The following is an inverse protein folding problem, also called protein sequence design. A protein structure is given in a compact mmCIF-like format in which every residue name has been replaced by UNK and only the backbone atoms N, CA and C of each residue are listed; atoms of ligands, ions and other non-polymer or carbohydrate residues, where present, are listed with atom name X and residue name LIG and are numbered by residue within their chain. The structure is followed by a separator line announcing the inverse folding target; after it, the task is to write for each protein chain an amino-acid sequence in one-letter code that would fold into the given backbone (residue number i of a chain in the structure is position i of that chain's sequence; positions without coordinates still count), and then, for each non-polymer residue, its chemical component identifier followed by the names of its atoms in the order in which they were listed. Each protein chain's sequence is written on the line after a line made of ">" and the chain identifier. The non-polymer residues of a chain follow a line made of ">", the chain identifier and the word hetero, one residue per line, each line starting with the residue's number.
data_IF_106024772970
#
_entry.id   IF_106024772970
#
_cell.length_a   1.000
_cell.length_b   1.000
_cell.length_c   1.000
_cell.angle_alpha   90.00
_cell.angle_beta   90.00
_cell.angle_gamma   90.00
#
_symmetry.space_group_name_H-M   'P 1'
#
loop_
_entity.id
_entity.type
_entity.pdbx_description
1 polymer ?
#
# COMPACT_ATOMS: atom_id res chain seq x y z
N UNK A 1 -14.63 -10.20 41.84
CA UNK A 1 -13.71 -10.21 40.90
C UNK A 1 -13.67 -9.61 40.16
N UNK A 2 -12.56 -8.55 39.93
CA UNK A 2 -12.26 -6.86 39.24
C UNK A 2 -12.08 -7.41 38.00
N UNK A 3 -12.80 -6.76 37.42
CA UNK A 3 -13.11 -6.62 35.59
C UNK A 3 -11.61 -6.12 35.16
N UNK A 4 -11.32 -6.50 34.09
CA UNK A 4 -9.57 -5.92 34.28
C UNK A 4 -9.92 -3.94 33.77
N UNK A 5 -9.17 -3.43 33.54
CA UNK A 5 -9.10 -2.34 33.54
C UNK A 5 -8.68 -1.89 31.70
N UNK A 6 -9.86 -1.88 31.31
CA UNK A 6 -9.86 -1.79 29.67
C UNK A 6 -9.33 -0.13 29.31
N UNK A 7 -9.51 0.24 30.29
CA UNK A 7 -8.94 2.24 29.73
C UNK A 7 -7.58 2.14 29.97
N UNK A 8 -7.07 1.19 30.24
CA UNK A 8 -5.15 1.45 30.32
C UNK A 8 -4.69 0.85 28.80
N UNK A 9 -5.11 0.39 28.16
CA UNK A 9 -5.11 -0.87 26.85
C UNK A 9 -5.59 0.32 25.74
N UNK A 10 -6.77 0.76 25.77
CA UNK A 10 -6.93 2.16 24.35
C UNK A 10 -6.13 3.16 25.05
N UNK A 11 -5.70 3.58 26.28
CA UNK A 11 -4.66 4.89 25.95
C UNK A 11 -3.53 4.32 25.36
N UNK A 12 -3.02 3.01 25.69
CA UNK A 12 -1.16 3.12 25.26
C UNK A 12 -1.67 2.87 23.22
N UNK A 13 -2.54 2.62 22.90
CA UNK A 13 -2.86 2.07 21.07
C UNK A 13 -3.15 3.69 21.11
N UNK A 14 -3.57 4.25 21.24
CA UNK A 14 -3.85 5.88 21.06
C UNK A 14 -2.52 6.28 20.91
N UNK A 15 -1.83 6.46 22.13
CA UNK A 15 -0.40 6.87 21.93
C UNK A 15 0.77 6.52 20.88
N UNK A 16 0.71 4.66 21.03
CA UNK A 16 1.41 4.05 19.92
C UNK A 16 0.77 4.73 18.06
N UNK A 17 -0.06 5.04 17.80
CA UNK A 17 -1.00 6.19 16.71
C UNK A 17 -0.39 7.13 16.68
N UNK A 18 -0.97 7.73 17.74
CA UNK A 18 -0.34 9.22 17.43
C UNK A 18 0.96 9.31 17.21
N UNK A 19 2.17 8.72 17.72
CA UNK A 19 3.68 8.36 17.68
C UNK A 19 3.72 8.09 16.84
N UNK A 20 3.51 7.07 15.61
CA UNK A 20 3.81 6.49 14.60
C UNK A 20 3.10 7.70 13.93
N UNK A 21 2.60 8.37 13.63
CA UNK A 21 1.70 9.56 13.05
C UNK A 21 2.33 10.96 13.04
N UNK A 22 3.14 11.36 14.07
CA UNK A 22 4.10 12.35 14.44
C UNK A 22 5.50 12.18 13.83
N UNK A 23 5.68 10.87 13.37
CA UNK A 23 7.07 10.36 12.76
C UNK A 23 6.66 10.59 11.26
N UNK A 24 5.64 9.88 10.87
CA UNK A 24 5.53 9.98 9.01
C UNK A 24 4.88 11.02 8.93
N UNK A 25 4.26 12.25 9.49
CA UNK A 25 4.36 13.66 9.01
C UNK A 25 5.47 14.05 9.23
N UNK A 26 6.78 13.99 10.31
CA UNK A 26 7.55 14.72 10.20
C UNK A 26 8.79 14.33 8.64
N UNK A 27 8.48 13.23 8.56
CA UNK A 27 9.40 12.51 7.36
C UNK A 27 8.78 12.99 5.67
N UNK A 28 7.49 13.12 5.94
CA UNK A 28 7.11 13.47 4.40
C UNK A 28 7.28 15.08 4.56
N UNK A 29 7.35 16.17 5.48
CA UNK A 29 7.61 17.45 5.63
C UNK A 29 8.89 17.66 5.19
N UNK A 30 9.85 16.66 5.96
CA UNK A 30 11.56 16.93 5.44
C UNK A 30 11.85 16.61 4.02
N UNK A 31 10.99 15.87 3.14
CA UNK A 31 11.14 15.14 1.69
C UNK A 31 10.51 16.57 0.84
N UNK A 32 9.61 17.09 1.11
CA UNK A 32 8.55 18.06 0.64
C UNK A 32 9.85 18.93 0.56
N UNK A 33 10.88 19.31 2.09
CA UNK A 33 11.62 20.48 1.78
C UNK A 33 12.69 20.19 1.27
N UNK A 34 13.44 19.19 1.32
CA UNK A 34 14.00 18.91 0.45
C UNK A 34 14.29 19.25 -1.11
N UNK A 35 13.27 18.41 -1.30
CA UNK A 35 12.69 18.92 -2.58
C UNK A 35 12.50 20.28 -3.61
N UNK A 36 12.28 20.86 -2.88
CA UNK A 36 11.65 22.31 -2.85
C UNK A 36 13.21 23.13 -2.95
N UNK A 37 14.04 22.85 -2.00
CA UNK A 37 15.35 23.77 -1.85
C UNK A 37 16.17 23.58 -2.79
N UNK A 38 16.33 22.15 -3.33
CA UNK A 38 16.89 21.50 -4.92
C UNK A 38 16.62 21.96 -5.73
N UNK A 39 15.59 22.22 -6.56
CA UNK A 39 14.61 22.62 -7.08
C UNK A 39 14.94 24.00 -7.20
N UNK A 40 14.68 24.80 -5.86
CA UNK A 40 15.27 26.53 -6.00
C UNK A 40 16.25 26.65 -6.36
N UNK A 41 17.55 25.77 -6.09
CA UNK A 41 18.69 25.96 -6.43
C UNK A 41 18.81 25.98 -7.83
N UNK A 42 18.36 24.92 -8.02
CA UNK A 42 18.84 24.59 -9.46
C UNK A 42 18.23 25.79 -10.53
N UNK A 43 16.79 26.45 -10.46
CA UNK A 43 16.47 27.27 -11.06
C UNK A 43 17.23 28.57 -10.72
N UNK A 44 17.82 29.18 -9.62
CA UNK A 44 18.25 30.17 -9.16
C UNK A 44 19.70 30.25 -10.21
N UNK A 45 20.51 28.92 -10.15
CA UNK A 45 21.84 28.31 -10.87
C UNK A 45 21.96 29.18 -12.76
N UNK A 46 20.61 28.02 -13.24
CA UNK A 46 20.26 28.42 -14.64
C UNK A 46 19.74 29.91 -15.00
N UNK A 47 19.18 30.46 -13.99
CA UNK A 47 18.78 32.03 -14.28
C UNK A 47 20.27 32.91 -14.13
N UNK A 48 21.60 32.68 -12.91
CA UNK A 48 22.27 33.26 -12.80
C UNK A 48 23.41 32.88 -14.74
N UNK A 49 23.52 31.87 -15.22
CA UNK A 49 24.10 31.43 -16.42
C UNK A 49 23.57 32.25 -17.49
N UNK A 50 22.08 32.21 -17.58
CA UNK A 50 21.52 32.78 -18.55
C UNK A 50 21.92 34.21 -18.54
N UNK A 51 21.92 34.89 -17.55
CA UNK A 51 22.34 36.12 -17.43
C UNK A 51 23.46 36.76 -17.87
N UNK A 52 24.10 36.33 -17.81
CA UNK A 52 25.99 36.58 -18.15
C UNK A 52 26.62 36.38 -19.45
N UNK A 53 25.74 35.23 -20.47
CA UNK A 53 26.11 35.54 -21.56
C UNK A 53 24.95 35.72 -22.59
N UNK A 54 25.41 37.04 -23.78
CA UNK A 54 24.11 37.36 -24.21
C UNK A 54 23.27 36.22 -25.38
N UNK A 55 22.45 37.03 -26.65
CA UNK A 55 21.74 36.05 -27.16
C UNK A 55 21.97 35.01 -28.15
N UNK A 56 22.93 35.18 -28.66
CA UNK A 56 23.93 34.08 -29.03
C UNK A 56 24.31 32.65 -28.57
N UNK A 57 23.93 32.91 -27.44
CA UNK A 57 24.41 31.58 -26.75
C UNK A 57 22.62 31.12 -26.29
N UNK A 58 21.68 31.64 -26.49
CA UNK A 58 20.35 31.66 -26.18
C UNK A 58 19.60 30.32 -27.44
N UNK A 59 20.01 30.88 -28.63
CA UNK A 59 19.89 29.91 -29.86
C UNK A 59 20.07 28.93 -30.09
N UNK A 60 21.60 28.64 -29.47
CA UNK A 60 22.32 27.37 -29.24
C UNK A 60 22.03 26.75 -28.26
N UNK A 61 21.35 27.53 -27.24
CA UNK A 61 21.02 26.02 -26.40
C UNK A 61 19.55 26.08 -26.30
N UNK A 62 18.42 26.20 -27.15
CA UNK A 62 17.28 26.13 -27.38
C UNK A 62 17.57 24.67 -28.55
N UNK A 63 18.08 25.05 -29.16
CA UNK A 63 18.39 23.62 -30.60
C UNK A 63 19.05 22.86 -29.50
N UNK A 64 19.97 22.32 -28.87
CA UNK A 64 20.57 21.67 -27.84
C UNK A 64 19.34 20.97 -26.87
N UNK A 65 18.79 21.81 -26.36
CA UNK A 65 17.53 21.82 -25.60
C UNK A 65 16.09 20.91 -25.78
N UNK A 66 16.24 20.33 -27.06
CA UNK A 66 15.31 19.64 -27.84
C UNK A 66 15.86 18.21 -27.68
N UNK A 67 17.15 17.83 -27.95
CA UNK A 67 17.56 16.58 -27.98
C UNK A 67 17.94 15.90 -26.37
N UNK A 68 18.34 17.10 -25.45
CA UNK A 68 18.35 16.07 -24.20
C UNK A 68 16.84 16.00 -23.54
N UNK A 69 15.83 16.97 -24.02
CA UNK A 69 14.77 16.82 -23.35
C UNK A 69 14.26 15.06 -23.95
N UNK A 70 14.36 15.12 -25.38
CA UNK A 70 13.90 14.14 -25.65
C UNK A 70 15.01 12.39 -25.02
N UNK A 71 16.28 12.57 -24.88
CA UNK A 71 16.77 11.58 -23.98
C UNK A 71 16.25 11.76 -22.77
N UNK A 72 15.96 12.40 -21.48
CA UNK A 72 15.68 12.53 -20.41
C UNK A 72 14.01 11.97 -20.32
N UNK A 73 13.54 12.26 -21.20
CA UNK A 73 11.90 11.76 -21.28
C UNK A 73 12.07 10.27 -21.78
N UNK A 74 12.67 9.60 -22.37
CA UNK A 74 13.41 8.57 -22.72
C UNK A 74 13.65 7.65 -21.37
N UNK A 75 14.62 8.30 -21.10
CA UNK A 75 15.79 7.85 -19.91
C UNK A 75 14.88 7.81 -18.80
N UNK A 76 13.45 8.34 -18.34
CA UNK A 76 12.43 8.06 -17.50
C UNK A 76 11.58 7.80 -18.10
N UNK A 77 11.02 7.56 -18.82
CA UNK A 77 10.53 6.45 -19.30
C UNK A 77 11.07 5.19 -19.27
N UNK A 78 11.77 4.48 -19.32
CA UNK A 78 12.89 3.93 -19.70
C UNK A 78 12.76 3.16 -17.73
N UNK A 79 13.44 4.19 -17.19
CA UNK A 79 13.26 4.13 -15.49
C UNK A 79 11.79 3.56 -15.14
N UNK A 80 11.00 4.42 -15.26
CA UNK A 80 9.48 3.96 -14.85
C UNK A 80 8.96 2.33 -15.52
N UNK A 81 9.21 2.34 -16.62
CA UNK A 81 9.37 0.86 -17.29
C UNK A 81 9.90 -0.43 -16.32
N UNK A 82 11.37 -0.14 -16.21
CA UNK A 82 11.91 -1.34 -15.06
C UNK A 82 11.64 -1.15 -13.80
N UNK A 83 11.05 0.12 -13.21
CA UNK A 83 10.36 0.13 -12.00
C UNK A 83 9.31 -0.76 -11.60
N UNK A 84 8.43 -0.76 -12.81
CA UNK A 84 7.14 -1.08 -12.98
C UNK A 84 7.13 -2.58 -13.07
N UNK A 85 8.69 -3.01 -13.80
CA UNK A 85 8.54 -4.75 -13.96
C UNK A 85 8.89 -5.12 -12.57
N UNK A 86 9.90 -4.77 -11.78
CA UNK A 86 10.41 -4.79 -10.50
C UNK A 86 9.59 -4.18 -9.51
N UNK A 87 8.88 -3.59 -9.58
CA UNK A 87 7.56 -3.67 -8.55
C UNK A 87 6.49 -5.01 -8.89
N UNK A 88 6.24 -5.44 -9.80
CA UNK A 88 5.46 -6.83 -10.21
C UNK A 88 6.52 -8.14 -10.14
N UNK A 89 7.50 -8.37 -10.31
CA UNK A 89 8.55 -9.03 -9.64
C UNK A 89 8.45 -9.33 -8.04
N UNK A 90 8.43 -7.87 -7.71
CA UNK A 90 8.83 -7.97 -6.54
C UNK A 90 7.20 -8.46 -5.28
N UNK A 91 6.42 -8.37 -5.71
CA UNK A 91 5.26 -8.69 -5.87
C UNK A 91 4.81 -10.04 -5.53
N UNK A 92 4.99 -10.18 -6.88
CA UNK A 92 5.35 -11.90 -6.83
C UNK A 92 5.89 -12.55 -5.97
N UNK A 93 7.29 -12.26 -5.50
CA UNK A 93 8.19 -13.05 -4.50
C UNK A 93 7.66 -12.88 -3.60
N UNK A 94 7.46 -11.55 -2.99
CA UNK A 94 6.53 -11.54 -1.64
C UNK A 94 5.18 -12.56 -1.64
N UNK A 95 4.38 -12.70 -2.39
CA UNK A 95 3.64 -13.66 -2.61
C UNK A 95 3.58 -14.83 -2.41
N UNK A 96 4.96 -15.42 -3.12
CA UNK A 96 5.40 -16.90 -3.13
C UNK A 96 5.96 -17.01 -2.17
N UNK A 97 6.60 -16.55 -1.61
CA UNK A 97 7.05 -16.29 -0.03
C UNK A 97 6.52 -16.65 0.78
N UNK A 98 4.95 -15.99 0.97
CA UNK A 98 3.90 -15.85 1.93
C UNK A 98 3.20 -17.58 1.69
N UNK A 99 2.88 -18.26 0.59
CA UNK A 99 2.53 -19.06 0.21
C UNK A 99 3.29 -20.28 0.17
N UNK A 100 4.76 -20.18 0.48
CA UNK A 100 5.51 -21.68 0.17
C UNK A 100 5.68 -21.63 1.42
N UNK A 101 4.97 -21.45 3.03
CA UNK A 101 4.75 -22.23 4.16
C UNK A 101 3.39 -22.86 4.59
N UNK A 102 3.80 -24.18 4.82
CA UNK A 102 2.36 -24.60 5.00
C UNK A 102 1.60 -24.41 5.95
N UNK A 103 1.59 -23.15 6.56
CA UNK A 103 1.06 -23.24 8.27
C UNK A 103 -0.62 -22.17 7.18
N UNK A 104 -0.97 -21.50 8.12
CA UNK A 104 -2.30 -20.62 7.78
C UNK A 104 -2.02 -20.00 7.45
N UNK A 105 -2.30 -18.67 6.52
CA UNK A 105 -2.72 -17.24 5.57
C UNK A 105 -3.57 -16.64 6.21
N UNK A 106 -3.39 -15.61 6.90
CA UNK A 106 -3.94 -14.46 7.05
C UNK A 106 -4.61 -13.59 5.95
N UNK A 107 -5.59 -13.42 4.94
CA UNK A 107 -5.85 -12.55 4.18
C UNK A 107 -6.53 -11.23 4.26
N UNK A 108 -6.24 -10.55 4.66
CA UNK A 108 -6.51 -9.37 5.05
C UNK A 108 -5.53 -8.71 5.74
N UNK A 109 -5.74 -7.53 6.87
CA UNK A 109 -7.54 -7.09 6.86
C UNK A 109 -7.87 -6.51 6.05
N UNK A 110 -9.44 -6.67 5.35
CA UNK A 110 -9.43 -5.44 4.88
C UNK A 110 -10.62 -4.29 4.96
N UNK A 111 -9.78 -2.99 5.62
CA UNK A 111 -10.69 -1.93 6.40
C UNK A 111 -10.78 -0.64 5.07
N UNK A 112 -10.45 -0.76 3.69
CA UNK A 112 -10.56 -0.39 3.01
C UNK A 112 -12.25 0.14 2.43
N UNK A 113 -12.33 0.37 0.87
CA UNK A 113 -13.67 1.20 0.32
C UNK A 113 -13.91 -0.55 -0.43
N UNK A 114 -15.36 -0.54 0.15
CA UNK A 114 -16.28 -1.96 -0.48
C UNK A 114 -15.96 -2.24 -2.31
N UNK A 115 -15.68 -1.41 -2.88
CA UNK A 115 -15.57 -1.28 -3.87
C UNK A 115 -14.46 -1.50 -4.63
N UNK A 116 -13.30 -1.39 -4.10
CA UNK A 116 -12.37 -2.15 -3.97
C UNK A 116 -12.20 -3.11 -3.87
N UNK A 117 -12.81 -3.89 -2.84
CA UNK A 117 -12.75 -4.81 -2.40
C UNK A 117 -13.71 -6.21 -3.22
N UNK A 118 -14.08 -5.96 -3.80
CA UNK A 118 -15.42 -6.48 -4.60
C UNK A 118 -14.31 -6.55 -5.84
N UNK A 119 -14.41 -5.72 -6.62
CA UNK A 119 -13.41 -5.46 -8.23
C UNK A 119 -12.35 -6.02 -7.97
N UNK A 120 -11.60 -5.48 -6.95
CA UNK A 120 -9.91 -5.86 -6.92
C UNK A 120 -9.26 -6.80 -6.25
N UNK A 121 -9.92 -6.68 -5.06
CA UNK A 121 -9.03 -7.95 -3.59
C UNK A 121 -9.15 -8.94 -3.88
N UNK A 122 -11.17 -8.95 -3.79
CA UNK A 122 -11.43 -10.50 -3.83
C UNK A 122 -11.03 -11.56 -5.59
N UNK A 123 -10.86 -10.80 -6.70
CA UNK A 123 -10.20 -11.15 -7.59
C UNK A 123 -9.09 -12.03 -7.79
N UNK A 124 -8.27 -10.56 -6.82
CA UNK A 124 -6.69 -10.94 -6.75
C UNK A 124 -6.47 -12.14 -5.82
N UNK A 125 -7.36 -12.22 -4.78
CA UNK A 125 -7.36 -13.55 -3.71
C UNK A 125 -7.26 -14.96 -4.97
N UNK A 126 -8.66 -14.80 -5.58
CA UNK A 126 -8.73 -16.23 -6.67
C UNK A 126 -7.95 -16.25 -7.34
N UNK A 127 -7.07 -15.54 -7.94
CA UNK A 127 -5.90 -15.59 -8.60
C UNK A 127 -4.88 -16.49 -8.33
N UNK A 128 -4.36 -15.57 -6.87
CA UNK A 128 -3.48 -16.23 -5.84
C UNK A 128 -3.84 -17.66 -5.52
N UNK A 129 -4.88 -18.23 -5.20
CA UNK A 129 -5.52 -19.24 -4.90
C UNK A 129 -5.22 -20.40 -6.07
N UNK A 130 -5.90 -19.43 -7.05
CA UNK A 130 -5.54 -20.86 -8.29
C UNK A 130 -4.22 -20.54 -8.38
N UNK A 131 -3.56 -19.55 -8.80
CA UNK A 131 -2.32 -19.82 -9.21
C UNK A 131 -0.82 -20.25 -8.44
N UNK A 132 -1.02 -20.56 -6.94
CA UNK A 132 -0.20 -21.37 -6.02
C UNK A 132 -1.14 -22.47 -5.31
N UNK A 133 -1.96 -23.01 -6.30
CA UNK A 133 -2.86 -24.20 -5.85
C UNK A 133 -3.19 -23.75 -4.42
N UNK A 134 -3.52 -23.32 -3.86
CA UNK A 134 -3.49 -22.96 -2.27
C UNK A 134 -5.02 -23.54 -1.80
N UNK A 135 -5.44 -24.53 -0.89
CA UNK A 135 -6.30 -24.95 -0.15
C UNK A 135 -7.40 -24.11 0.55
N UNK A 136 -8.54 -24.02 0.38
CA UNK A 136 -8.93 -22.96 1.44
C UNK A 136 -9.23 -23.10 2.76
N UNK A 137 -8.84 -24.24 3.41
CA UNK A 137 -8.50 -24.81 4.41
C UNK A 137 -7.03 -23.59 5.41
N UNK A 138 -6.43 -23.63 4.34
CA UNK A 138 -4.98 -22.49 4.89
C UNK A 138 -5.58 -21.35 4.86
N UNK A 139 -6.31 -20.80 4.30
CA UNK A 139 -6.86 -19.55 3.88
C UNK A 139 -8.02 -18.81 5.32
N UNK A 140 -7.56 -17.65 6.18
CA UNK A 140 -8.66 -16.98 6.98
C UNK A 140 -8.53 -15.92 6.50
N UNK A 141 -9.96 -15.18 6.02
CA UNK A 141 -10.30 -14.10 5.50
C UNK A 141 -10.72 -13.33 6.59
N UNK A 142 -9.98 -11.83 6.62
CA UNK A 142 -10.48 -11.11 7.63
C UNK A 142 -10.68 -9.72 6.91
N UNK A 143 -12.42 -9.01 7.20
CA UNK A 143 -12.79 -8.21 6.57
C UNK A 143 -13.74 -7.89 7.42
N UNK A 144 -15.05 -6.50 7.62
CA UNK A 144 -15.62 -6.74 8.08
C UNK A 144 -16.96 -5.97 7.08
N UNK A 145 -17.96 -6.21 8.59
CA UNK A 145 -19.41 -6.37 8.01
C UNK A 145 -20.37 -7.58 7.05
N UNK A 146 -19.91 -8.29 8.26
CA UNK A 146 -20.83 -9.52 7.41
C UNK A 146 -20.55 -9.90 6.31
N UNK A 147 -19.47 -9.67 5.72
CA UNK A 147 -19.69 -10.47 4.08
C UNK A 147 -18.87 -11.39 3.89
N UNK A 148 -19.06 -12.10 4.54
CA UNK A 148 -18.06 -13.75 4.99
C UNK A 148 -18.32 -14.56 3.41
N UNK A 149 -19.65 -14.42 2.96
CA UNK A 149 -20.18 -15.30 1.64
C UNK A 149 -19.28 -14.59 0.28
N UNK A 150 -18.58 -13.42 0.50
CA UNK A 150 -17.57 -12.71 -0.80
C UNK A 150 -16.48 -13.55 -0.44
N UNK A 151 -16.17 -14.67 0.13
CA UNK A 151 -15.22 -14.93 0.54
C UNK A 151 -15.06 -16.71 0.68
N UNK A 152 -16.47 -17.32 0.35
CA UNK A 152 -16.50 -18.37 1.02
C UNK A 152 -15.98 -19.34 -0.32
N UNK A 153 -15.38 -18.79 -1.27
CA UNK A 153 -14.93 -19.72 -2.49
C UNK A 153 -13.11 -19.79 -1.84
N UNK A 154 -13.08 -18.92 -1.52
CA UNK A 154 -11.54 -18.23 -1.32
C UNK A 154 -11.15 -19.14 0.17
N UNK A 155 -11.36 -19.15 1.08
CA UNK A 155 -11.05 -19.64 2.68
C UNK A 155 -12.37 -20.10 3.40
N UNK A 156 -12.20 -21.02 3.90
CA UNK A 156 -13.10 -21.81 5.20
C UNK A 156 -13.35 -21.13 6.20
N UNK A 157 -12.25 -20.32 6.90
CA UNK A 157 -12.47 -19.34 8.22
C UNK A 157 -12.90 -18.00 7.64
N UNK A 158 -13.77 -17.71 8.31
CA UNK A 158 -14.08 -15.72 8.11
C UNK A 158 -14.15 -15.03 9.41
N UNK A 159 -13.38 -14.07 9.73
CA UNK A 159 -13.38 -13.63 10.77
C UNK A 159 -13.90 -11.99 10.79
N UNK A 160 -14.64 -11.38 10.98
CA UNK A 160 -15.32 -10.10 11.00
C UNK A 160 -14.25 -9.07 11.65
N UNK A 161 -13.90 -8.21 11.47
CA UNK A 161 -13.16 -7.18 12.18
C UNK A 161 -13.96 -6.69 13.52
N UNK A 162 -15.55 -6.71 13.22
CA UNK A 162 -15.90 -5.88 14.43
C UNK A 162 -16.39 -7.05 15.55
N UNK A 163 -15.78 -8.11 14.96
CA UNK A 163 -15.93 -9.45 16.61
C UNK A 163 -14.68 -8.48 17.35
N UNK A 164 -13.91 -7.83 16.83
CA UNK A 164 -12.36 -7.69 17.34
C UNK A 164 -12.36 -6.16 18.09
N UNK A 165 -13.13 -5.17 17.04
CA UNK A 165 -12.83 -3.77 17.48
C UNK A 165 -14.39 -3.20 17.55
N UNK A 166 -14.57 -2.40 18.23
CA UNK A 166 -15.98 -1.80 18.04
C UNK A 166 -16.15 -0.77 16.67
N UNK A 167 -17.00 -0.62 16.17
CA UNK A 167 -18.00 0.54 15.44
C UNK A 167 -16.92 1.87 15.21
N UNK A 168 -16.98 2.12 16.73
CA UNK A 168 -16.83 3.54 16.86
C UNK A 168 -14.77 3.82 16.82
N UNK A 169 -14.38 2.90 17.24
CA UNK A 169 -12.96 2.34 17.09
C UNK A 169 -12.11 2.38 15.70
N UNK A 170 -13.36 1.69 14.67
CA UNK A 170 -12.96 1.40 13.40
C UNK A 170 -13.07 2.46 12.85
N UNK A 171 -14.19 3.67 13.06
CA UNK A 171 -14.76 4.78 12.33
C UNK A 171 -13.14 5.92 13.08
N UNK A 172 -12.88 5.79 14.36
CA UNK A 172 -11.81 6.72 14.56
C UNK A 172 -10.38 6.47 13.94
N UNK A 173 -10.44 4.61 13.66
CA UNK A 173 -9.13 4.91 13.75
C UNK A 173 -9.01 5.13 11.52
N UNK A 174 -9.64 5.06 10.99
CA UNK A 174 -9.58 5.22 9.17
C UNK A 174 -9.66 7.07 9.47
N UNK A 175 -11.07 7.65 10.24
CA UNK A 175 -10.46 9.29 10.17
C UNK A 175 -9.13 9.73 10.63
N UNK A 176 -8.34 9.03 11.36
CA UNK A 176 -7.15 9.03 11.78
C UNK A 176 -6.10 8.53 10.57
N UNK A 177 -6.10 7.76 9.33
CA UNK A 177 -5.66 7.01 8.53
C UNK A 177 -6.09 8.08 7.65
N UNK A 178 -7.19 8.57 7.36
CA UNK A 178 -7.40 9.63 6.53
C UNK A 178 -6.95 11.07 6.50
N UNK A 179 -6.56 11.05 7.71
CA UNK A 179 -6.09 12.43 8.21
C UNK A 179 -4.32 12.63 8.01
N UNK A 180 -3.78 10.96 7.69
CA UNK A 180 -2.63 11.01 7.70
C UNK A 180 -1.95 10.37 6.35
N UNK A 181 -2.48 9.66 5.49
CA UNK A 181 -2.39 9.24 4.28
C UNK A 181 -2.95 10.08 3.07
N UNK A 182 -4.28 10.82 3.61
CA UNK A 182 -4.88 11.25 2.55
C UNK A 182 -6.01 10.19 1.24
N UNK A 183 -5.89 9.10 1.94
CA UNK A 183 -6.92 8.18 1.80
C UNK A 183 -7.06 7.29 2.13
N UNK A 184 -8.04 6.02 2.15
CA UNK A 184 -8.36 4.95 2.92
C UNK A 184 -7.98 3.79 2.25
N UNK A 185 -7.13 3.72 1.00
CA UNK A 185 -6.53 2.63 0.30
C UNK A 185 -4.65 2.32 1.45
N UNK A 186 -4.82 0.76 1.29
CA UNK A 186 -3.91 0.29 1.60
C UNK A 186 -2.61 -0.16 1.02
N UNK A 187 -2.08 1.22 0.94
CA UNK A 187 -0.22 1.83 0.38
C UNK A 187 0.20 1.01 1.10
N UNK A 188 0.29 0.89 1.99
CA UNK A 188 1.32 0.33 3.23
C UNK A 188 0.36 -0.97 4.48
N UNK A 189 0.69 -1.77 5.29
CA UNK A 189 -0.19 -1.39 6.94
C UNK A 189 0.53 -0.90 7.82
N UNK A 190 0.17 -0.67 8.74
CA UNK A 190 -0.08 0.66 9.57
C UNK A 190 -0.18 -0.16 10.72
N UNK A 191 -0.53 1.07 11.67
CA UNK A 191 -0.72 0.18 12.87
C UNK A 191 -2.03 0.07 13.38
N UNK A 192 -3.06 0.75 12.67
CA UNK A 192 -4.17 -0.46 13.27
C UNK A 192 -4.70 -1.82 12.29
N UNK A 193 -3.88 -1.88 10.98
CA UNK A 193 -3.94 -3.48 10.37
C UNK A 193 -3.22 -4.38 11.38
N UNK A 194 -1.74 -3.85 12.04
CA UNK A 194 -1.35 -4.86 12.96
C UNK A 194 -1.95 -5.11 14.64
N UNK A 195 -2.73 -3.56 14.67
CA UNK A 195 -3.83 -4.18 15.95
C UNK A 195 -4.83 -5.26 15.73
N UNK A 196 -5.60 -5.42 14.65
CA UNK A 196 -6.25 -6.46 13.83
C UNK A 196 -5.96 -7.30 13.54
N UNK A 197 -4.57 -7.61 13.25
CA UNK A 197 -3.64 -8.77 12.72
C UNK A 197 -3.13 -9.59 14.13
N UNK A 198 -2.85 -9.02 15.10
CA UNK A 198 -2.75 -9.37 16.82
C UNK A 198 -4.03 -10.04 16.89
N UNK A 199 -5.08 -9.05 17.16
CA UNK A 199 -6.18 -9.63 17.89
C UNK A 199 -6.39 -11.47 16.77
N UNK A 200 -6.49 -11.15 15.50
CA UNK A 200 -6.71 -12.36 15.12
C UNK A 200 -5.85 -13.49 15.31
N UNK A 201 -4.53 -13.10 15.46
CA UNK A 201 -4.09 -14.28 15.70
C UNK A 201 -3.60 -14.72 17.21
N UNK A 202 -4.26 -14.09 18.06
CA UNK A 202 -4.48 -14.53 19.70
C UNK A 202 -5.16 -15.35 19.48
N UNK A 203 -7.10 -15.17 18.36
CA UNK A 203 -7.94 -15.64 18.78
C UNK A 203 -7.78 -16.81 17.79
N UNK A 204 -6.83 -17.54 17.03
CA UNK A 204 -6.17 -18.47 16.03
C UNK A 204 -5.24 -19.41 17.29
N UNK A 205 -4.77 -18.72 17.70
CA UNK A 205 -3.92 -19.30 18.65
C UNK A 205 -2.49 -19.81 17.94
N UNK A 206 -2.26 -19.26 17.16
CA UNK A 206 -0.94 -19.16 16.22
C UNK A 206 0.08 -17.63 16.80
N UNK A 207 1.56 -18.32 17.02
CA UNK A 207 1.98 -17.39 17.32
C UNK A 207 3.09 -16.64 16.03
N UNK A 208 3.00 -17.57 14.98
CA UNK A 208 3.44 -17.20 13.41
C UNK A 208 2.85 -17.29 12.21
N UNK A 209 1.63 -16.45 11.86
CA UNK A 209 1.08 -16.86 10.48
C UNK A 209 1.67 -15.57 9.85
N UNK A 210 1.56 -15.71 8.28
CA UNK A 210 1.73 -15.26 6.91
C UNK A 210 0.81 -14.49 7.27
N UNK A 211 0.75 -13.32 6.43
CA UNK A 211 -0.32 -12.02 6.02
C UNK A 211 -0.34 -12.16 4.60
N UNK A 212 -1.17 -12.22 3.79
CA UNK A 212 -1.19 -11.67 2.90
C UNK A 212 -2.25 -10.67 2.45
N UNK A 213 -1.44 -9.37 3.07
CA UNK A 213 -2.27 -8.13 3.06
C UNK A 213 -2.69 -7.14 1.82
N UNK A 214 -3.59 -6.52 1.93
CA UNK A 214 -3.74 -5.09 0.43
C UNK A 214 -3.31 -4.75 -0.10
N UNK A 215 -2.01 -4.55 0.57
CA UNK A 215 -0.79 -3.31 0.31
C UNK A 215 -0.25 -4.33 -0.93
N UNK A 216 -0.27 -5.77 -1.22
CA UNK A 216 0.08 -6.40 -2.49
C UNK A 216 -0.51 -6.08 -3.41
N UNK A 217 -1.81 -5.78 -3.46
CA UNK A 217 -2.63 -6.32 -4.45
C UNK A 217 -2.54 -4.22 -4.74
N UNK A 218 -2.18 -3.42 -4.04
CA UNK A 218 -2.45 -2.26 -4.29
C UNK A 218 -0.98 -1.75 -4.84
N UNK A 219 0.07 -2.47 -4.41
CA UNK A 219 1.20 -1.53 -5.27
C UNK A 219 1.21 -2.85 -6.62
N UNK A 220 0.80 -3.78 -7.05
CA UNK A 220 0.60 -4.16 -8.32
C UNK A 220 -0.62 -3.58 -9.01
N UNK A 221 -1.53 -3.38 -8.96
CA UNK A 221 -2.76 -3.18 -9.61
C UNK A 221 -1.68 -1.27 -9.66
N UNK A 222 -1.86 -0.82 -8.98
CA UNK A 222 -1.14 0.82 -9.09
C UNK A 222 -0.56 1.12 -10.69
N UNK A 223 -0.13 -0.32 -10.93
CA UNK A 223 0.79 0.14 -12.80
C UNK A 223 -0.49 0.06 -13.48
N UNK A 224 -1.53 -0.54 -13.27
CA UNK A 224 -2.69 -0.39 -14.00
C UNK A 224 -3.24 1.04 -13.97
N UNK A 225 -3.46 1.30 -12.63
CA UNK A 225 -4.46 2.59 -12.29
C UNK A 225 -3.85 3.73 -13.00
N UNK A 226 -2.01 3.52 -13.29
CA UNK A 226 -1.21 5.03 -13.23
C UNK A 226 -1.07 4.79 -15.51
N UNK A 227 -1.34 3.98 -15.61
CA UNK A 227 -1.34 3.89 -17.30
C UNK A 227 -0.62 3.25 -17.58
N UNK A 228 0.22 2.55 -16.13
CA UNK A 228 1.77 1.90 -16.98
C UNK A 228 1.94 0.42 -17.69
N UNK A 229 0.41 0.11 -17.26
CA UNK A 229 0.05 -1.62 -17.73
C UNK A 229 -1.21 -1.29 -18.71
N UNK A 230 -1.77 -2.19 -18.87
CA UNK A 230 -3.13 -2.17 -20.04
C UNK A 230 -3.91 -3.07 -19.55
N UNK A 231 -5.17 -3.24 -19.47
CA UNK A 231 -5.94 -3.48 -19.39
C UNK A 231 -5.91 -5.37 -18.72
N UNK A 232 -5.60 -6.07 -19.88
CA UNK A 232 -5.05 -7.24 -20.01
C UNK A 232 -4.12 -7.94 -18.90
N UNK A 233 -3.30 -6.53 -18.25
CA UNK A 233 -2.50 -7.07 -16.87
C UNK A 233 -3.29 -7.15 -15.61
N UNK A 234 -4.36 -6.10 -15.69
CA UNK A 234 -5.49 -6.62 -14.52
C UNK A 234 -6.45 -8.37 -15.10
N UNK A 235 -6.80 -8.38 -15.74
CA UNK A 235 -7.09 -9.83 -16.31
C UNK A 235 -6.06 -11.06 -15.87
N UNK A 236 -4.98 -10.53 -15.80
CA UNK A 236 -4.00 -11.62 -16.00
C UNK A 236 -4.27 -11.86 -14.26
N UNK A 237 -4.33 -11.14 -13.51
CA UNK A 237 -4.20 -11.05 -11.96
C UNK A 237 -5.79 -11.00 -11.11
N UNK A 238 -6.49 -11.51 -11.85
CA UNK A 238 -8.05 -11.50 -11.19
C UNK A 238 -8.51 -12.56 -11.56
#
# INVERSE_FOLDING_TARGET
>A
MKLPDQSSDEAVFWNRIDQFVRQKKRYLFGEIKRNKKVARKWMLNIGRVLIRTGRHVIERFWNFRKPVLRVTRRAIKLRDQSDTYLTEWRVEREVERIVSDSGPIIVGPWLSEVGFEVLYWIPFLRWVKKAYDLPSERLVAVSRGGVDLWYSDIADTYIDVFDEITSEEFVRANELRIELSGTLKHFSSDGFDATILDAVRKRLGVDRQRVLHPSLMYRLFRMFWSGHRPLGFLDSHT
#
